data_IF_001414821533
#
_entry.id   IF_001414821533
#
_cell.length_a   1.000
_cell.length_b   1.000
_cell.length_c   1.000
_cell.angle_alpha   90.00
_cell.angle_beta   90.00
_cell.angle_gamma   90.00
#
_symmetry.space_group_name_H-M   'P 1'
#
loop_
_entity.id
_entity.type
_entity.pdbx_description
1 polymer ?
#
# COMPACT_ATOMS: atom_id res chain seq x y z
N UNK A 1 11.64 3.33 -5.38
CA UNK A 1 12.94 4.03 -4.35
C UNK A 1 13.58 2.38 -3.62
N UNK A 2 14.69 2.65 -3.87
CA UNK A 2 15.51 1.46 -3.80
C UNK A 2 16.92 1.56 -2.79
N UNK A 3 17.08 1.28 -1.41
CA UNK A 3 18.03 1.56 -0.08
C UNK A 3 18.99 0.94 -0.05
N UNK A 4 20.37 1.22 0.14
CA UNK A 4 21.31 0.82 0.56
C UNK A 4 21.52 -0.84 1.20
N UNK A 5 20.19 -1.70 1.91
CA UNK A 5 20.25 -2.74 1.64
C UNK A 5 19.33 -4.09 0.92
N UNK A 6 19.04 -3.27 -0.36
CA UNK A 6 18.48 -3.68 -1.06
C UNK A 6 16.65 -3.55 -1.24
N UNK A 7 16.21 -2.97 -0.04
CA UNK A 7 14.93 -3.00 0.06
C UNK A 7 14.19 -2.44 -0.84
N UNK A 8 13.11 -2.28 -0.99
CA UNK A 8 12.11 -1.39 -2.12
C UNK A 8 10.63 -1.16 -1.76
N UNK A 9 10.96 0.18 -1.93
CA UNK A 9 9.15 0.51 -1.43
C UNK A 9 8.57 0.82 -2.85
N UNK A 10 7.56 -0.03 -3.83
CA UNK A 10 6.70 0.30 -4.58
C UNK A 10 5.64 0.95 -4.41
N UNK A 11 5.22 2.03 -5.32
CA UNK A 11 4.08 2.58 -5.00
C UNK A 11 3.31 2.42 -6.94
N UNK A 12 2.06 2.16 -6.65
CA UNK A 12 1.59 2.00 -7.90
C UNK A 12 0.89 3.28 -8.51
N UNK A 13 0.01 3.33 -9.41
CA UNK A 13 -0.71 4.74 -10.08
C UNK A 13 -1.89 5.03 -9.30
N UNK A 14 -1.96 6.46 -9.22
CA UNK A 14 -3.17 7.05 -9.06
C UNK A 14 -3.31 6.69 -7.26
N UNK A 15 -2.28 7.05 -6.52
CA UNK A 15 -1.93 7.22 -5.17
C UNK A 15 -2.50 8.32 -4.54
N UNK A 16 -3.31 8.18 -3.57
CA UNK A 16 -3.16 9.19 -2.83
C UNK A 16 -2.70 9.22 -1.34
N UNK A 17 -1.60 9.19 -1.42
CA UNK A 17 -0.86 9.77 0.02
C UNK A 17 -1.15 10.91 0.82
N UNK A 18 -0.97 11.08 2.14
CA UNK A 18 -1.64 12.21 3.26
C UNK A 18 -0.33 12.76 3.44
N UNK A 19 0.15 13.63 4.23
CA UNK A 19 1.04 14.44 4.61
C UNK A 19 1.71 13.33 5.94
N UNK A 20 3.26 13.33 6.31
CA UNK A 20 3.51 12.46 7.18
C UNK A 20 3.50 11.02 7.05
N UNK A 21 2.85 10.41 6.14
CA UNK A 21 3.03 9.11 6.00
C UNK A 21 4.49 8.58 5.93
N UNK A 22 4.62 7.52 6.66
CA UNK A 22 6.58 6.97 6.74
C UNK A 22 6.02 5.38 6.61
N UNK A 23 6.99 4.75 6.24
CA UNK A 23 7.28 3.75 4.88
C UNK A 23 8.44 3.24 5.76
N UNK A 24 8.38 2.16 6.93
CA UNK A 24 9.59 1.72 7.36
C UNK A 24 10.25 0.59 6.97
N UNK A 25 10.92 0.58 6.15
CA UNK A 25 12.02 -0.30 5.56
C UNK A 25 12.71 -1.07 6.16
N UNK A 26 13.63 -0.40 6.87
CA UNK A 26 14.99 -1.17 7.93
C UNK A 26 14.67 -0.15 9.41
N UNK A 27 13.73 -0.72 10.32
CA UNK A 27 13.87 -0.18 11.42
C UNK A 27 13.59 -1.39 12.59
N UNK A 28 13.93 -2.85 12.18
CA UNK A 28 13.69 -3.74 12.74
C UNK A 28 15.11 -3.96 13.32
N UNK A 29 15.49 -4.21 14.79
CA UNK A 29 16.53 -4.97 15.54
C UNK A 29 16.53 -6.39 15.70
N UNK A 30 16.94 -7.40 15.55
CA UNK A 30 17.05 -9.32 15.85
C UNK A 30 16.76 -9.10 17.63
N UNK A 31 15.20 -9.69 17.85
CA UNK A 31 15.10 -9.84 18.95
C UNK A 31 14.93 -11.52 19.53
N UNK A 32 15.80 -12.30 18.98
CA UNK A 32 16.33 -13.52 19.17
C UNK A 32 17.96 -13.56 20.37
N UNK A 33 18.35 -11.90 19.84
CA UNK A 33 19.73 -11.90 20.98
C UNK A 33 18.85 -11.68 22.11
N UNK A 34 20.10 -11.53 23.05
CA UNK A 34 20.28 -11.40 24.32
C UNK A 34 19.83 -10.08 24.95
N UNK A 35 20.71 -8.71 23.65
CA UNK A 35 20.36 -7.57 23.61
C UNK A 35 19.76 -7.45 22.08
N UNK A 36 18.63 -6.22 21.78
CA UNK A 36 18.70 -5.70 20.93
C UNK A 36 19.33 -4.59 20.62
N UNK A 37 20.22 -4.16 21.80
CA UNK A 37 20.80 -3.01 21.26
C UNK A 37 22.42 -3.26 20.41
N UNK A 38 22.64 -2.75 19.23
CA UNK A 38 23.95 -3.13 18.04
C UNK A 38 25.23 -2.96 18.75
N UNK A 39 25.32 -3.61 19.46
CA UNK A 39 26.94 -3.48 20.21
C UNK A 39 27.89 -2.88 19.02
N UNK A 40 28.05 -3.63 18.26
CA UNK A 40 29.07 -3.82 17.45
C UNK A 40 28.91 -2.61 16.72
N UNK A 41 27.62 -1.80 16.09
CA UNK A 41 27.91 -0.87 15.37
C UNK A 41 28.11 0.59 16.20
N UNK A 42 27.06 0.40 17.34
CA UNK A 42 27.59 1.62 18.31
C UNK A 42 28.00 1.97 19.45
N UNK A 43 28.95 0.67 19.59
CA UNK A 43 30.61 1.03 20.73
C UNK A 43 31.44 0.46 20.44
N UNK A 44 31.58 -0.51 19.13
CA UNK A 44 32.95 -0.71 18.64
C UNK A 44 33.15 -0.16 17.09
N UNK A 45 32.28 0.59 16.81
CA UNK A 45 32.36 1.16 15.41
C UNK A 45 32.80 0.08 14.14
N UNK A 46 32.05 -1.15 14.56
CA UNK A 46 31.93 -2.40 13.40
C UNK A 46 30.80 -2.73 12.70
N UNK A 47 31.01 -2.34 11.46
CA UNK A 47 30.19 -3.36 10.47
C UNK A 47 28.65 -2.11 10.48
N UNK A 48 28.22 -3.33 9.94
CA UNK A 48 26.45 -2.78 9.71
C UNK A 48 25.90 -3.87 10.52
N UNK A 49 24.92 -3.73 11.65
CA UNK A 49 24.25 -5.02 12.00
C UNK A 49 22.61 -4.88 11.24
N UNK A 50 22.23 -5.74 11.01
CA UNK A 50 20.53 -5.86 9.91
C UNK A 50 20.25 -6.72 10.83
N UNK A 51 18.86 -6.33 11.17
CA UNK A 51 17.68 -7.07 11.44
C UNK A 51 17.06 -8.23 10.71
N UNK A 52 16.12 -8.59 11.42
CA UNK A 52 15.66 -9.60 10.18
C UNK A 52 14.92 -8.94 8.75
N UNK A 53 15.13 -9.52 7.90
CA UNK A 53 14.76 -8.64 6.70
C UNK A 53 13.32 -9.14 6.62
N UNK A 54 12.12 -8.76 6.78
CA UNK A 54 10.57 -8.35 6.82
C UNK A 54 10.12 -8.43 5.35
N UNK A 55 11.07 -8.22 4.10
CA UNK A 55 11.06 -7.72 2.84
C UNK A 55 10.53 -6.13 2.62
N UNK A 56 9.90 -6.04 1.39
CA UNK A 56 9.72 -4.49 0.58
C UNK A 56 7.77 -4.55 0.79
N UNK A 57 8.04 -3.16 1.00
CA UNK A 57 6.73 -2.28 0.94
C UNK A 57 6.08 -2.16 -0.64
N UNK A 58 4.88 -3.03 -0.80
CA UNK A 58 4.34 -2.91 -2.31
C UNK A 58 3.07 -2.49 -1.96
N UNK A 59 2.77 -0.91 -2.78
CA UNK A 59 1.10 -0.80 -2.75
C UNK A 59 1.08 -0.55 -4.38
N UNK A 60 -0.41 -1.18 -4.23
CA UNK A 60 -0.84 -1.64 -5.60
C UNK A 60 -1.63 -0.19 -6.10
N UNK A 61 -2.27 -0.47 -6.72
CA UNK A 61 -3.20 1.04 -7.80
C UNK A 61 -3.97 1.41 -6.79
N UNK A 62 -4.71 2.69 -7.34
CA UNK A 62 -5.56 3.21 -6.45
C UNK A 62 -5.61 3.12 -4.88
N UNK A 63 -4.74 3.26 -4.31
CA UNK A 63 -4.82 3.00 -2.75
C UNK A 63 -4.46 4.47 -2.43
N UNK A 64 -5.20 4.40 -1.19
CA UNK A 64 -5.37 5.89 -0.22
C UNK A 64 -4.85 5.80 0.94
N UNK A 65 -3.69 6.40 1.22
CA UNK A 65 -3.05 6.40 2.67
C UNK A 65 -3.43 7.58 3.22
N UNK A 66 -4.02 7.21 4.58
CA UNK A 66 -4.52 8.57 5.20
C UNK A 66 -3.08 9.62 6.02
N UNK A 67 -3.45 10.77 6.15
CA UNK A 67 -2.15 11.10 7.31
C UNK A 67 -1.45 10.83 8.06
N UNK A 68 -0.16 11.03 8.76
CA UNK A 68 0.14 10.07 10.07
C UNK A 68 0.15 8.63 9.93
N UNK A 69 -0.33 7.91 8.78
CA UNK A 69 -0.16 5.96 8.39
C UNK A 69 1.18 5.74 8.52
N UNK A 70 1.48 5.05 9.19
CA UNK A 70 2.62 3.79 9.49
C UNK A 70 2.58 2.63 8.89
N UNK A 71 3.44 2.49 7.57
CA UNK A 71 3.30 1.43 7.52
C UNK A 71 4.96 0.27 7.25
N UNK A 72 4.39 -0.55 7.78
CA UNK A 72 5.84 -1.27 8.35
C UNK A 72 6.37 -2.10 7.22
N UNK A 73 7.74 -2.61 7.31
CA UNK A 73 8.26 -3.46 5.82
C UNK A 73 8.22 -4.94 6.19
N UNK A 74 7.94 -5.41 4.61
CA UNK A 74 7.04 -6.81 4.58
C UNK A 74 5.50 -6.64 3.96
N UNK A 75 5.06 -5.16 4.01
CA UNK A 75 3.44 -5.13 4.28
C UNK A 75 2.99 -4.83 2.48
N UNK A 76 2.25 -5.47 1.77
CA UNK A 76 1.65 -5.51 0.73
C UNK A 76 0.36 -4.63 0.96
N UNK A 77 -0.06 -3.90 0.42
CA UNK A 77 -1.34 -2.77 0.00
C UNK A 77 -1.96 -2.89 -1.24
N UNK A 78 -3.34 -3.91 -0.98
CA UNK A 78 -3.40 -4.46 -2.62
C UNK A 78 -4.50 -3.01 -3.35
N UNK A 79 -4.72 -3.10 -4.57
CA UNK A 79 -5.49 -1.90 -5.23
C UNK A 79 -6.76 -1.80 -4.27
N UNK A 80 -6.57 -0.20 -4.78
CA UNK A 80 -8.17 0.28 -3.88
C UNK A 80 -8.39 0.45 -2.97
N UNK A 81 -7.31 -0.01 -1.94
CA UNK A 81 -7.23 -0.08 -0.08
C UNK A 81 -7.00 1.14 0.50
N UNK A 82 -7.54 1.33 1.68
CA UNK A 82 -7.66 2.57 2.35
C UNK A 82 -7.32 2.50 3.82
N UNK A 83 -5.94 3.59 4.02
CA UNK A 83 -5.12 3.11 5.45
C UNK A 83 -5.70 4.53 5.69
N UNK A 84 -6.86 4.48 6.70
CA UNK A 84 -7.17 5.39 7.49
C UNK A 84 -6.41 6.61 8.39
N UNK A 85 -6.18 7.57 9.08
CA UNK A 85 -4.92 8.51 9.48
C UNK A 85 -4.99 7.74 11.03
N UNK A 86 -3.29 8.21 10.89
CA UNK A 86 -2.88 7.67 12.00
C UNK A 86 -2.64 6.23 12.20
N UNK A 87 -3.05 5.12 11.29
CA UNK A 87 -3.09 3.79 11.35
C UNK A 87 -1.08 3.37 11.50
N UNK A 88 -1.11 2.12 11.95
CA UNK A 88 0.08 1.79 11.82
C UNK A 88 -0.14 0.22 11.40
N UNK A 89 0.30 0.01 9.79
CA UNK A 89 -0.28 -1.35 9.01
C UNK A 89 1.14 -2.11 9.33
N UNK A 90 0.94 -3.42 10.12
CA UNK A 90 1.96 -4.72 10.50
C UNK A 90 1.22 -5.93 9.24
N UNK A 91 0.39 -5.75 8.51
CA UNK A 91 0.00 -6.93 7.83
C UNK A 91 -0.52 -6.58 6.57
N UNK A 92 -0.64 -7.70 5.67
CA UNK A 92 -1.01 -7.00 4.55
C UNK A 92 -2.47 -6.72 3.91
N UNK A 93 -2.70 -5.83 3.30
CA UNK A 93 -4.09 -5.26 3.55
C UNK A 93 -4.82 -6.08 2.28
N UNK A 94 -5.97 -6.37 2.00
CA UNK A 94 -6.60 -7.32 1.03
C UNK A 94 -6.57 -5.87 0.16
N UNK A 95 -7.22 -5.80 -1.59
CA UNK A 95 -7.72 -5.38 -2.74
C UNK A 95 -9.28 -4.35 -1.86
N UNK A 96 -9.26 -3.14 -1.97
CA UNK A 96 -10.28 -2.37 -1.55
C UNK A 96 -11.13 -2.94 -0.03
N UNK A 97 -10.25 -3.22 0.66
CA UNK A 97 -10.28 -2.90 2.16
C UNK A 97 -10.21 -1.54 2.86
N UNK A 98 -10.63 -1.10 4.01
CA UNK A 98 -10.48 0.07 4.63
C UNK A 98 -10.37 -0.97 5.84
N UNK A 99 -8.58 -0.31 6.22
CA UNK A 99 -7.82 -0.69 7.69
C UNK A 99 -8.15 0.82 8.56
N UNK A 100 -7.48 0.33 9.77
CA UNK A 100 -7.54 1.90 10.77
C UNK A 100 -6.95 1.05 11.95
N UNK A 101 -6.38 1.95 12.95
CA UNK A 101 -5.74 1.59 14.58
C UNK A 101 -4.61 1.22 14.50
N UNK A 102 -4.28 0.91 15.64
CA UNK A 102 -2.76 0.44 16.37
C UNK A 102 -2.68 -1.03 16.96
N UNK A 103 -2.44 -1.67 16.45
CA UNK A 103 -2.17 -2.81 15.08
C UNK A 103 -3.42 -1.96 13.96
N UNK A 104 -3.48 -1.67 12.46
CA UNK A 104 -4.17 -1.56 12.09
C UNK A 104 -4.91 -3.00 11.21
N UNK A 105 -6.51 -2.97 11.87
CA UNK A 105 -7.63 -4.15 11.02
C UNK A 105 -8.20 -3.70 9.92
N UNK A 106 -8.58 -4.56 9.73
CA UNK A 106 -10.05 -4.37 8.64
C UNK A 106 -11.23 -3.71 9.34
N UNK A 107 -11.93 -2.53 8.89
CA UNK A 107 -12.73 -2.25 9.19
C UNK A 107 -13.80 -2.42 8.66
N UNK A 108 -14.11 -2.50 7.25
CA UNK A 108 -14.92 -3.01 6.62
C UNK A 108 -14.09 -3.44 4.88
N UNK A 109 -14.88 -3.46 3.85
CA UNK A 109 -14.59 -3.25 2.55
C UNK A 109 -15.31 -1.94 1.85
N UNK A 110 -14.69 -1.31 0.77
CA UNK A 110 -15.55 -0.44 0.11
C UNK A 110 -16.55 -0.46 -0.65
N UNK A 111 -16.83 -2.29 -0.94
CA UNK A 111 -17.59 -2.85 -1.72
C UNK A 111 -17.80 -4.06 -1.89
N UNK A 112 -19.01 -4.94 -2.15
CA UNK A 112 -19.15 -6.11 -1.90
C UNK A 112 -17.77 -6.94 -2.57
N UNK A 113 -17.71 -8.30 -2.36
CA UNK A 113 -17.23 -9.20 -2.66
C UNK A 113 -17.05 -9.17 -4.65
N UNK A 114 -18.17 -9.34 -4.97
CA UNK A 114 -18.55 -9.60 -6.22
C UNK A 114 -18.27 -8.04 -7.11
N UNK A 115 -18.53 -7.11 -7.08
CA UNK A 115 -17.83 -5.83 -7.25
C UNK A 115 -16.45 -5.46 -7.15
N UNK A 116 -15.68 -5.89 -5.92
CA UNK A 116 -14.44 -6.07 -5.82
C UNK A 116 -13.42 -7.02 -6.84
N UNK A 117 -14.03 -8.05 -7.31
CA UNK A 117 -13.73 -9.10 -8.44
C UNK A 117 -13.84 -8.10 -9.71
N UNK A 118 -14.56 -7.70 -10.16
CA UNK A 118 -15.09 -6.96 -11.46
C UNK A 118 -13.88 -5.74 -10.83
N UNK A 119 -13.66 -4.71 -10.17
CA UNK A 119 -13.18 -3.85 -10.05
C UNK A 119 -11.80 -4.32 -10.06
N UNK A 120 -10.94 -5.43 -9.71
CA UNK A 120 -9.65 -5.73 -10.04
C UNK A 120 -9.36 -6.28 -11.64
N UNK A 121 -10.24 -6.20 -12.74
CA UNK A 121 -9.73 -6.13 -14.22
C UNK A 121 -9.43 -4.85 -14.05
N UNK A 122 -9.58 -3.53 -13.86
CA UNK A 122 -9.03 -2.36 -13.98
C UNK A 122 -7.56 -2.49 -13.67
N UNK A 123 -6.53 -2.41 -14.92
CA UNK A 123 -5.68 -2.32 -15.27
C UNK A 123 -4.83 -0.53 -15.19
N UNK A 124 -4.56 -0.43 -14.27
CA UNK A 124 -4.73 1.37 -14.05
C UNK A 124 -3.07 1.54 -14.42
N UNK A 125 -2.57 0.46 -14.96
CA UNK A 125 -1.05 0.98 -15.16
C UNK A 125 -1.03 1.00 -16.71
N UNK A 126 -2.29 1.08 -17.45
CA UNK A 126 -3.09 0.83 -18.87
C UNK A 126 -3.81 2.52 -18.77
N UNK A 127 -4.39 2.99 -17.97
CA UNK A 127 -4.80 4.35 -17.83
C UNK A 127 -3.88 5.39 -18.40
N UNK A 128 -4.34 5.91 -19.57
CA UNK A 128 -3.56 7.43 -19.55
C UNK A 128 -4.25 8.32 -19.52
N UNK A 129 -3.64 9.51 -19.38
CA UNK A 129 -5.01 11.03 -18.89
C UNK A 129 -5.72 11.11 -20.12
N UNK A 130 -5.49 10.99 -21.44
CA UNK A 130 -6.43 11.52 -22.80
C UNK A 130 -7.81 10.12 -21.74
N UNK A 131 -7.28 8.70 -21.55
CA UNK A 131 -8.77 7.94 -21.20
C UNK A 131 -9.34 8.61 -20.61
N UNK A 132 -8.78 8.65 -18.83
CA UNK A 132 -9.51 9.95 -17.87
C UNK A 132 -9.96 11.24 -18.37
N UNK A 133 -9.41 12.10 -19.23
CA UNK A 133 -10.35 13.27 -19.58
C UNK A 133 -11.48 13.13 -20.94
N UNK A 134 -11.34 12.11 -21.42
CA UNK A 134 -12.68 11.35 -22.17
C UNK A 134 -13.66 10.88 -21.65
N UNK A 135 -13.82 9.87 -20.58
CA UNK A 135 -14.47 9.16 -19.62
C UNK A 135 -13.93 9.60 -17.92
N UNK A 136 -14.10 10.46 -17.67
CA UNK A 136 -14.02 11.91 -16.28
C UNK A 136 -15.67 11.64 -16.05
N UNK A 137 -16.64 11.25 -16.53
CA UNK A 137 -17.72 11.13 -16.04
C UNK A 137 -17.80 9.45 -15.20
N UNK A 138 -17.70 8.43 -15.98
CA UNK A 138 -17.51 7.02 -15.52
C UNK A 138 -16.91 6.97 -14.19
N UNK A 139 -15.49 7.80 -14.03
CA UNK A 139 -14.78 7.35 -12.73
C UNK A 139 -15.74 7.99 -11.58
N UNK A 140 -16.66 8.84 -11.50
CA UNK A 140 -17.44 9.75 -10.67
C UNK A 140 -19.01 9.27 -10.76
N UNK A 141 -19.40 8.06 -11.08
CA UNK A 141 -20.50 7.16 -10.87
C UNK A 141 -20.66 6.43 -9.46
N UNK A 142 -21.50 6.22 -9.09
CA UNK A 142 -21.58 4.81 -8.07
C UNK A 142 -21.13 3.81 -8.61
N UNK A 143 -20.77 3.05 -8.04
CA UNK A 143 -19.96 2.14 -8.32
C UNK A 143 -20.96 0.51 -8.23
N UNK A 144 -21.50 0.32 -9.77
CA UNK A 144 -22.14 -1.02 -10.03
C UNK A 144 -21.79 -2.02 -11.04
N UNK A 145 -22.01 -2.92 -11.45
CA UNK A 145 -21.49 -3.66 -12.44
C UNK A 145 -21.85 -3.52 -13.39
N UNK A 146 -22.62 -2.29 -14.33
CA UNK A 146 -23.22 -1.73 -15.40
C UNK A 146 -21.95 -0.66 -15.41
N UNK A 147 -21.71 0.06 -14.34
CA UNK A 147 -21.07 1.52 -14.28
C UNK A 147 -18.99 0.29 -14.75
N UNK A 148 -18.73 -0.46 -14.09
CA UNK A 148 -17.70 -0.72 -14.11
C UNK A 148 -17.48 -1.58 -15.98
N UNK A 149 -18.37 -2.03 -16.01
CA UNK A 149 -18.53 -2.69 -17.76
C UNK A 149 -18.35 -1.63 -18.41
N UNK A 150 -19.35 -0.59 -18.45
CA UNK A 150 -18.66 0.44 -19.60
C UNK A 150 -17.32 1.15 -19.18
N UNK A 151 -16.93 1.37 -18.12
CA UNK A 151 -15.91 1.62 -17.97
C UNK A 151 -14.94 1.02 -18.80
N UNK A 152 -14.14 -0.67 -18.46
CA UNK A 152 -13.72 -1.38 -18.72
C UNK A 152 -13.71 -1.25 -20.72
N UNK A 153 -15.28 -1.03 -21.27
CA UNK A 153 -15.00 -1.44 -22.69
C UNK A 153 -14.32 -0.20 -23.35
N UNK A 154 -14.67 1.13 -22.66
CA UNK A 154 -13.98 2.39 -23.04
C UNK A 154 -12.89 2.55 -22.68
N UNK A 155 -11.99 1.95 -21.63
CA UNK A 155 -10.31 1.61 -21.52
C UNK A 155 -9.71 0.87 -22.57
N UNK A 156 -10.70 0.21 -22.72
CA UNK A 156 -10.18 -1.05 -24.00
C UNK A 156 -8.59 -2.10 -23.33
N UNK A 157 -9.54 -2.25 -21.64
CA UNK A 157 -8.59 -3.36 -21.02
C UNK A 157 -9.24 -4.44 -20.82
#
# INVERSE_FOLDING_TARGET
MSFEDGKKLSIGNFCSIGPNVTFLLAADHNLTLISTFPFKVKVLGEGMESGPQKGNIDVEDDVWIGLNATICAGVHIGQGAVIAAGAVVTDNVPPYAIVGGVPAKIIKYRFTKELIQELLQIDYSKVSKEDIEKNLNLFYQPVTKESIEKLLAHLKI
#
